data_IF_419437250608
#
_entry.id   IF_419437250608
#
_cell.length_a   1.000
_cell.length_b   1.000
_cell.length_c   1.000
_cell.angle_alpha   90.00
_cell.angle_beta   90.00
_cell.angle_gamma   90.00
#
_symmetry.space_group_name_H-M   'P 1'
#
loop_
_entity.id
_entity.type
_entity.pdbx_description
1 polymer ?
#
# COMPACT_ATOMS: atom_id res chain seq x y z
N UNK A 1 -12.13 20.09 26.56
CA UNK A 1 -11.25 20.20 25.32
C UNK A 1 -11.53 18.39 24.35
N UNK A 2 -12.06 18.19 23.54
CA UNK A 2 -13.16 16.84 23.33
C UNK A 2 -12.38 15.82 23.43
N UNK A 3 -12.71 14.57 23.82
CA UNK A 3 -12.31 13.36 23.79
C UNK A 3 -12.10 13.18 22.14
N UNK A 4 -10.96 12.87 21.18
CA UNK A 4 -10.88 12.73 19.87
C UNK A 4 -10.83 11.06 20.23
N UNK A 5 -12.22 10.73 19.75
CA UNK A 5 -13.00 9.35 19.76
C UNK A 5 -11.27 8.75 19.21
N UNK A 6 -10.89 7.65 19.96
CA UNK A 6 -10.02 6.66 19.28
C UNK A 6 -10.29 5.93 18.21
N UNK A 7 -9.66 6.54 16.84
CA UNK A 7 -9.40 6.44 15.53
C UNK A 7 -9.84 4.65 15.31
N UNK A 8 -10.67 4.06 15.37
CA UNK A 8 -10.19 2.76 15.35
C UNK A 8 -9.38 2.29 13.88
N UNK A 9 -7.77 1.43 14.38
CA UNK A 9 -6.90 1.36 13.85
C UNK A 9 -7.57 0.96 12.30
N UNK A 10 -7.93 0.12 12.68
CA UNK A 10 -8.69 -0.81 11.01
C UNK A 10 -9.55 0.00 10.17
N UNK A 11 -10.24 1.20 10.73
CA UNK A 11 -10.49 2.36 9.66
C UNK A 11 -9.43 2.76 9.33
N UNK A 12 -8.26 3.35 10.41
CA UNK A 12 -7.03 4.37 9.72
C UNK A 12 -6.50 3.24 8.78
N UNK A 13 -6.23 1.57 8.87
CA UNK A 13 -5.67 0.88 7.72
C UNK A 13 -6.08 1.15 6.14
N UNK A 14 -6.97 0.66 5.92
CA UNK A 14 -7.95 0.67 4.78
C UNK A 14 -8.16 1.80 4.09
N UNK A 15 -7.98 2.86 4.71
CA UNK A 15 -7.73 4.68 4.32
C UNK A 15 -6.25 4.67 3.89
N UNK A 16 -5.22 4.14 5.01
CA UNK A 16 -3.87 4.18 4.59
C UNK A 16 -3.77 3.47 3.61
N UNK A 17 -4.04 2.43 3.05
CA UNK A 17 -3.94 1.53 1.93
C UNK A 17 -4.13 2.12 0.91
N UNK A 18 -5.54 2.20 0.56
CA UNK A 18 -5.97 3.65 -0.38
C UNK A 18 -5.19 4.90 -1.02
N UNK A 19 -5.02 5.13 -0.10
CA UNK A 19 -4.27 6.28 0.03
C UNK A 19 -2.99 6.36 -1.00
N UNK A 20 -2.14 5.24 0.24
CA UNK A 20 -1.13 4.47 -1.04
C UNK A 20 -1.19 4.31 -2.31
N UNK A 21 -2.20 3.26 -2.44
CA UNK A 21 -2.21 3.24 -3.97
C UNK A 21 -2.69 4.36 -4.91
N UNK A 22 -3.60 5.33 -4.16
CA UNK A 22 -3.67 6.49 -5.29
C UNK A 22 -2.39 7.37 -5.61
N UNK A 23 -1.56 7.72 -4.31
CA UNK A 23 -0.22 8.00 -4.77
C UNK A 23 0.57 7.39 -5.34
N UNK A 24 0.46 6.19 -5.60
CA UNK A 24 1.38 5.22 -6.31
C UNK A 24 1.21 5.58 -7.39
N UNK A 25 -0.26 5.16 -8.14
CA UNK A 25 -0.69 4.84 -9.59
C UNK A 25 -0.42 6.90 -10.24
N UNK A 26 -0.59 8.12 -9.17
CA UNK A 26 -0.01 9.25 -9.71
C UNK A 26 1.41 9.47 -10.07
N UNK A 27 2.17 8.51 -8.93
CA UNK A 27 3.69 8.42 -9.47
C UNK A 27 4.09 7.60 -10.52
N UNK A 28 3.65 6.81 -10.89
CA UNK A 28 3.34 5.28 -12.39
C UNK A 28 3.53 6.72 -13.37
N UNK A 29 2.45 7.29 -12.96
CA UNK A 29 1.65 8.41 -14.31
C UNK A 29 2.35 9.48 -14.57
N UNK A 30 3.55 9.96 -13.62
CA UNK A 30 4.69 11.08 -13.52
C UNK A 30 6.29 10.07 -14.04
N UNK A 31 6.24 8.39 -13.99
CA UNK A 31 6.94 7.82 -14.96
C UNK A 31 6.73 7.38 -16.08
N UNK A 32 5.54 7.47 -16.79
CA UNK A 32 4.96 7.34 -17.79
C UNK A 32 4.87 6.08 -17.76
N UNK A 33 4.52 5.46 -16.84
CA UNK A 33 4.50 3.95 -17.46
C UNK A 33 2.72 3.70 -17.33
N UNK A 34 2.61 2.65 -18.57
CA UNK A 34 1.11 2.18 -18.20
C UNK A 34 0.46 2.10 -16.68
N UNK A 35 -0.94 2.33 -17.09
CA UNK A 35 -1.58 2.16 -15.86
C UNK A 35 -2.01 0.40 -15.12
N UNK A 36 -1.19 0.25 -13.76
CA UNK A 36 -1.28 -0.96 -13.28
C UNK A 36 -3.08 -1.88 -13.35
N UNK A 37 -2.91 -2.82 -13.80
CA UNK A 37 -4.44 -3.53 -13.43
C UNK A 37 -4.14 -3.98 -12.02
N UNK A 38 -5.29 -3.19 -10.95
CA UNK A 38 -5.72 -4.11 -9.26
C UNK A 38 -6.03 -5.19 -9.26
N UNK A 39 -4.98 -5.71 -9.15
CA UNK A 39 -5.78 -7.20 -8.66
C UNK A 39 -6.81 -7.61 -7.66
N UNK A 40 -7.49 -8.28 -7.22
CA UNK A 40 -8.50 -8.62 -5.90
C UNK A 40 -7.47 -8.82 -4.46
N UNK A 41 -6.24 -9.42 -5.13
CA UNK A 41 -5.47 -9.35 -3.41
C UNK A 41 -4.79 -7.72 -3.01
N UNK A 42 -4.90 -6.85 -4.03
CA UNK A 42 -4.49 -5.94 -3.60
C UNK A 42 -5.85 -4.78 -3.48
N UNK A 43 -7.04 -5.19 -4.31
CA UNK A 43 -7.95 -4.61 -3.06
C UNK A 43 -8.58 -4.98 -1.46
N UNK A 44 -8.44 -6.33 -1.76
CA UNK A 44 -9.54 -6.67 -0.40
C UNK A 44 -8.33 -7.00 0.26
N UNK A 45 -6.60 -6.55 0.25
CA UNK A 45 -5.50 -6.63 1.32
C UNK A 45 -6.02 -6.04 2.83
N UNK A 46 -7.07 -4.88 3.06
CA UNK A 46 -6.66 -4.67 4.04
C UNK A 46 -7.94 -5.56 5.18
N UNK A 47 -8.96 -6.11 4.27
CA UNK A 47 -9.90 -7.14 5.00
C UNK A 47 -9.67 -8.50 5.25
N UNK A 48 -8.05 -9.02 4.27
CA UNK A 48 -7.53 -10.50 4.65
C UNK A 48 -6.49 -9.92 5.70
N UNK A 49 -5.62 -9.13 5.52
CA UNK A 49 -4.60 -8.88 6.62
C UNK A 49 -4.78 -9.15 8.02
N UNK A 50 -6.17 -8.22 8.29
CA UNK A 50 -6.94 -8.08 9.43
C UNK A 50 -7.71 -9.82 9.73
N UNK A 51 -7.93 -10.25 8.93
CA UNK A 51 -8.32 -11.53 8.95
C UNK A 51 -7.04 -12.64 9.33
N UNK A 52 -6.04 -12.34 8.99
CA UNK A 52 -4.80 -12.77 9.33
C UNK A 52 -4.23 -12.74 10.84
N UNK A 53 -4.62 -11.65 11.27
CA UNK A 53 -4.22 -11.03 12.81
C UNK A 53 -2.51 -11.13 13.13
N UNK A 54 -2.64 -11.14 14.07
CA UNK A 54 -1.72 -11.69 14.84
C UNK A 54 0.09 -10.88 14.15
N UNK A 55 1.26 -11.61 14.44
CA UNK A 55 2.10 -10.84 14.31
C UNK A 55 1.96 -9.91 12.48
N UNK A 56 1.19 -10.57 11.62
CA UNK A 56 1.27 -10.68 10.02
C UNK A 56 1.05 -8.87 9.80
N UNK A 57 -0.18 -9.30 11.13
CA UNK A 57 -1.35 -7.48 10.85
C UNK A 57 -0.56 -6.84 11.31
N UNK A 58 0.62 -6.38 12.35
CA UNK A 58 1.36 -5.95 13.24
C UNK A 58 2.19 -5.53 12.31
N UNK A 59 3.46 -6.58 11.51
CA UNK A 59 3.91 -6.29 10.34
C UNK A 59 3.66 -5.51 9.27
N UNK A 60 2.40 -5.60 8.96
CA UNK A 60 1.43 -5.07 7.54
C UNK A 60 1.33 -3.61 8.40
N UNK A 61 1.11 -3.12 9.45
CA UNK A 61 0.74 -1.80 9.74
C UNK A 61 2.10 -0.97 10.02
N UNK A 62 2.86 -1.92 10.52
CA UNK A 62 4.33 -0.90 9.89
C UNK A 62 4.67 -0.75 8.97
N UNK A 63 4.55 -1.39 8.41
CA UNK A 63 5.00 -1.54 6.92
C UNK A 63 4.65 -0.57 5.93
N UNK A 64 3.11 -0.23 6.00
CA UNK A 64 2.09 0.45 5.50
C UNK A 64 2.60 1.91 6.50
N UNK A 65 2.85 1.95 7.65
CA UNK A 65 3.61 3.44 7.77
C UNK A 65 4.76 3.55 7.23
N UNK A 66 5.92 2.71 7.31
CA UNK A 66 6.74 3.30 6.43
C UNK A 66 6.90 3.26 4.97
N UNK A 67 5.60 2.84 4.21
CA UNK A 67 5.49 3.24 2.69
C UNK A 67 5.18 4.69 2.81
N UNK A 68 4.67 4.68 3.68
CA UNK A 68 3.62 6.14 3.71
C UNK A 68 4.53 7.09 3.94
N UNK A 69 5.62 7.14 5.11
CA UNK A 69 7.09 7.82 5.48
C UNK A 69 7.25 7.87 4.37
N UNK A 70 8.22 7.35 3.48
CA UNK A 70 8.55 7.27 2.13
C UNK A 70 7.69 8.00 0.85
N UNK A 71 6.87 7.73 0.48
CA UNK A 71 6.19 8.14 -0.47
C UNK A 71 5.70 9.19 -0.07
N UNK A 72 5.35 9.99 0.94
CA UNK A 72 4.90 11.43 1.00
C UNK A 72 6.01 12.66 0.77
N UNK A 73 7.04 12.46 1.13
CA UNK A 73 8.23 13.01 0.50
C UNK A 73 8.61 13.05 -0.62
N UNK A 74 8.78 11.88 -1.09
CA UNK A 74 8.66 11.27 -2.15
C UNK A 74 7.63 12.27 -3.65
N UNK A 75 6.65 12.00 -2.91
CA UNK A 75 5.41 12.42 -4.22
C UNK A 75 5.65 14.03 -4.06
N UNK A 76 5.94 14.41 -2.91
CA UNK A 76 6.07 16.09 -2.90
C UNK A 76 7.38 16.63 -3.65
N UNK A 77 8.45 15.89 -3.42
CA UNK A 77 9.89 16.31 -3.87
C UNK A 77 9.13 16.24 -5.60
N UNK A 78 8.52 15.12 -5.91
CA UNK A 78 8.71 14.92 -7.71
C UNK A 78 7.35 16.14 -8.62
N UNK A 79 6.35 16.39 -7.78
CA UNK A 79 5.35 17.45 -7.70
C UNK A 79 6.58 18.90 -7.78
N UNK A 80 7.82 19.33 -7.14
CA UNK A 80 8.23 20.35 -7.16
C UNK A 80 9.48 20.24 -8.19
N UNK A 81 9.74 19.02 -8.75
CA UNK A 81 10.70 18.94 -10.04
C UNK A 81 9.53 19.50 -10.93
N UNK A 82 8.36 18.56 -11.29
CA UNK A 82 7.65 19.16 -12.33
C UNK A 82 6.96 20.20 -12.51
N UNK A 83 6.75 21.14 -10.97
CA UNK A 83 6.30 22.68 -11.22
C UNK A 83 7.40 23.58 -11.62
N UNK A 84 8.58 22.81 -11.43
CA UNK A 84 9.71 23.96 -12.43
C UNK A 84 9.97 23.66 -13.55
N UNK A 85 9.02 22.39 -13.93
CA UNK A 85 9.46 22.15 -15.75
C UNK A 85 10.44 21.24 -15.79
N UNK A 86 10.82 20.89 -14.85
CA UNK A 86 11.57 19.43 -14.82
C UNK A 86 11.26 18.67 -15.18
N UNK A 87 12.52 17.68 -15.82
CA UNK A 87 11.65 16.16 -16.35
C UNK A 87 11.81 15.34 -15.08
N UNK A 88 11.18 15.19 -13.87
CA UNK A 88 10.54 13.82 -13.04
C UNK A 88 10.70 12.69 -12.98
N UNK A 89 10.71 12.13 -14.60
CA UNK A 89 10.92 10.86 -14.82
C UNK A 89 11.52 9.63 -14.53
N UNK A 90 12.47 9.69 -14.04
CA UNK A 90 13.73 8.79 -13.93
C UNK A 90 13.18 8.80 -12.02
N UNK A 91 13.56 9.65 -11.45
CA UNK A 91 13.32 9.65 -9.93
C UNK A 91 12.04 9.23 -9.90
N UNK A 92 11.04 9.40 -10.55
CA UNK A 92 9.40 8.84 -10.51
C UNK A 92 9.43 7.53 -10.85
N UNK A 93 10.27 6.76 -11.67
CA UNK A 93 10.88 5.03 -12.06
C UNK A 93 11.38 4.64 -10.59
N UNK A 94 11.88 5.11 -10.29
CA UNK A 94 12.77 4.87 -9.07
C UNK A 94 11.85 4.48 -7.90
N UNK A 95 10.93 5.54 -7.24
CA UNK A 95 10.10 5.60 -6.11
C UNK A 95 9.39 4.77 -6.30
N UNK A 96 8.51 4.60 -8.08
CA UNK A 96 7.66 3.50 -7.82
C UNK A 96 8.21 2.38 -7.95
N UNK A 97 9.49 1.72 -8.28
CA UNK A 97 9.86 0.57 -8.21
C UNK A 97 10.09 0.18 -6.54
N UNK A 98 10.68 1.08 -5.79
CA UNK A 98 10.58 0.93 -4.77
C UNK A 98 9.23 0.46 -3.82
N UNK A 99 8.12 1.44 -3.77
CA UNK A 99 6.45 1.16 -3.50
C UNK A 99 6.11 -0.35 -3.83
N UNK A 100 7.09 -0.99 -5.36
CA UNK A 100 6.27 -1.60 -5.59
C UNK A 100 6.95 -2.96 -5.08
N UNK A 101 7.71 -3.04 -4.84
CA UNK A 101 8.53 -3.84 -4.00
C UNK A 101 8.23 -4.38 -3.01
N UNK A 102 8.42 -3.02 -1.62
CA UNK A 102 7.82 -3.06 -0.79
C UNK A 102 6.47 -3.97 -0.40
N UNK A 103 5.26 -2.86 -1.63
CA UNK A 103 3.73 -3.79 -1.62
C UNK A 103 3.83 -5.13 -1.94
N UNK A 104 4.33 -5.57 -2.75
CA UNK A 104 4.51 -7.09 -3.28
C UNK A 104 4.86 -7.40 -1.96
N UNK A 105 5.86 -7.49 -0.71
CA UNK A 105 6.44 -8.26 0.27
C UNK A 105 5.37 -7.92 1.34
N UNK A 106 4.87 -6.98 1.32
CA UNK A 106 4.01 -7.04 2.41
C UNK A 106 2.28 -7.62 1.85
N UNK A 107 1.77 -7.88 0.37
CA UNK A 107 1.00 -8.52 -0.17
C UNK A 107 1.31 -10.09 0.45
N UNK A 108 2.36 -10.81 0.55
CA UNK A 108 2.85 -11.98 0.91
C UNK A 108 2.66 -11.97 2.38
N UNK A 109 2.69 -11.20 3.30
CA UNK A 109 1.64 -11.88 4.40
C UNK A 109 0.20 -12.11 4.49
N UNK A 110 -0.56 -12.53 3.62
CA UNK A 110 -1.90 -12.81 3.61
C UNK A 110 -1.03 -14.06 3.14
N UNK A 111 -2.02 -15.00 4.09
CA UNK A 111 -2.05 -16.83 3.84
C UNK A 111 -1.99 -17.26 2.44
N UNK A 112 -1.74 -17.68 1.93
CA UNK A 112 -2.42 -18.51 0.52
C UNK A 112 -3.84 -19.18 1.31
N UNK A 113 -4.66 -19.11 1.03
CA UNK A 113 -5.86 -19.47 1.08
C UNK A 113 -6.30 -20.96 0.31
N UNK A 114 -5.13 -21.88 1.27
CA UNK A 114 -4.67 -23.26 0.64
C UNK A 114 -4.32 -24.36 1.94
N UNK A 115 -4.96 -23.97 2.92
CA UNK A 115 -5.18 -25.53 3.69
C UNK A 115 -6.38 -25.54 4.81
N UNK A 116 -7.39 -25.29 4.33
CA UNK A 116 -9.05 -25.82 4.69
C UNK A 116 -8.64 -27.99 4.59
N UNK A 117 -8.52 -28.12 6.26
CA UNK A 117 -8.10 -29.32 6.49
C UNK A 117 -9.50 -30.23 5.51
N UNK A 118 -9.13 -31.40 6.04
CA UNK A 118 -9.93 -32.49 4.84
C UNK A 118 -11.37 -32.39 5.20
N UNK A 119 -11.98 -32.23 3.96
CA UNK A 119 -13.33 -31.77 3.98
C UNK A 119 -14.38 -32.77 4.58
N UNK A 120 -14.86 -32.56 5.31
CA UNK A 120 -15.84 -33.90 6.49
C UNK A 120 -16.24 -34.53 5.48
N UNK A 121 -16.48 -35.52 4.72
CA UNK A 121 -17.26 -36.33 4.04
C UNK A 121 -18.61 -36.70 4.59
N UNK A 122 -19.69 -36.29 5.12
CA UNK A 122 -20.34 -36.79 5.71
C UNK A 122 -21.31 -37.93 5.13
#
# INVERSE_FOLDING_TARGET
MRDASARNPAQSLSVQWTALQDAAAAVAAMAGLAPERTSAQIRNFPALIKDAGGWRFELAEQTIADLTAMMQPGVTALLAVNARGQDAKVPALTLWHEFHRARTAVLGLVPDTGTLGPRRSA
#
